data_IF_502021623767
#
_entry.id   IF_502021623767
#
_cell.length_a   1.000
_cell.length_b   1.000
_cell.length_c   1.000
_cell.angle_alpha   90.00
_cell.angle_beta   90.00
_cell.angle_gamma   90.00
#
_symmetry.space_group_name_H-M   'P 1'
#
loop_
_entity.id
_entity.type
_entity.pdbx_description
1 polymer ?
#
# COMPACT_ATOMS: atom_id res chain seq x y z
N UNK A 1 -12.44 1.73 19.89
CA UNK A 1 -10.77 2.24 19.90
C UNK A 1 -10.57 2.28 18.72
N UNK A 2 -9.81 3.43 18.16
CA UNK A 2 -9.07 3.09 16.92
C UNK A 2 -7.75 2.05 16.11
N UNK A 3 -7.72 1.55 15.11
CA UNK A 3 -7.11 0.28 14.81
C UNK A 3 -6.04 1.21 13.74
N UNK A 4 -5.25 0.56 13.48
CA UNK A 4 -4.47 0.52 12.70
C UNK A 4 -4.05 -0.78 11.40
N UNK A 5 -3.91 -0.38 10.23
CA UNK A 5 -3.71 -1.38 8.94
C UNK A 5 -2.68 -0.94 8.26
N UNK A 6 -1.18 -1.38 8.33
CA UNK A 6 -0.20 -1.43 7.31
C UNK A 6 0.10 -2.10 6.29
N UNK A 7 0.45 -1.47 4.71
CA UNK A 7 -0.04 -1.90 3.35
C UNK A 7 1.28 -1.38 2.91
N UNK A 8 2.18 -2.14 2.21
CA UNK A 8 3.07 -1.68 1.06
C UNK A 8 2.76 -2.09 -0.17
N UNK A 9 2.98 -0.95 -1.37
CA UNK A 9 2.12 -1.27 -2.49
C UNK A 9 2.78 -0.92 -3.79
N UNK A 10 3.59 -0.21 -3.82
CA UNK A 10 4.46 0.33 -4.48
C UNK A 10 4.79 2.08 -4.10
N UNK A 11 4.88 2.89 -4.70
CA UNK A 11 4.74 3.90 -4.48
C UNK A 11 3.52 4.70 -2.84
N UNK A 12 4.30 5.05 -2.44
CA UNK A 12 3.89 4.99 -0.92
C UNK A 12 2.50 6.46 -1.36
N UNK A 13 3.07 7.60 -2.17
CA UNK A 13 1.60 8.60 -2.61
C UNK A 13 0.91 7.91 -3.01
N UNK A 14 1.06 6.58 -4.27
CA UNK A 14 -0.67 6.26 -4.48
C UNK A 14 -1.47 5.06 -3.59
N UNK A 15 -0.75 4.75 -2.81
CA UNK A 15 -1.19 4.39 -1.62
C UNK A 15 -2.17 4.92 -0.39
N UNK A 16 -1.39 5.99 -0.05
CA UNK A 16 -1.60 7.03 0.62
C UNK A 16 -2.74 7.51 0.32
N UNK A 17 -2.95 7.95 -0.84
CA UNK A 17 -4.19 8.82 -2.14
C UNK A 17 -5.49 7.57 -2.25
N UNK A 18 -4.99 6.72 -1.76
CA UNK A 18 -6.05 5.23 -2.25
C UNK A 18 -6.67 5.16 -0.76
N UNK A 19 -6.04 5.69 0.73
CA UNK A 19 -7.35 5.95 1.54
C UNK A 19 -7.50 6.85 2.46
N UNK A 20 -6.66 7.78 1.81
CA UNK A 20 -7.08 9.26 1.97
C UNK A 20 -9.13 9.17 2.28
N UNK A 21 -9.41 10.23 2.65
CA UNK A 21 -10.86 10.75 2.29
C UNK A 21 -11.62 9.16 3.06
N UNK A 22 -11.53 7.84 2.90
CA UNK A 22 -12.65 6.73 3.18
C UNK A 22 -13.59 6.95 4.20
N UNK A 23 -14.66 6.89 4.11
CA UNK A 23 -15.37 6.88 5.15
C UNK A 23 -14.84 5.80 6.67
N UNK A 24 -15.06 6.28 8.18
CA UNK A 24 -13.84 5.22 8.49
C UNK A 24 -12.30 5.77 9.00
N UNK A 25 -12.10 5.92 7.53
CA UNK A 25 -10.39 6.26 7.97
C UNK A 25 -10.08 7.31 8.51
N UNK A 26 -8.98 7.56 9.41
CA UNK A 26 -8.85 9.15 10.56
C UNK A 26 -7.43 9.33 9.80
N UNK A 27 -7.04 9.00 9.76
CA UNK A 27 -5.36 9.02 8.41
C UNK A 27 -4.84 8.05 7.67
N UNK A 28 -3.99 8.65 6.80
CA UNK A 28 -2.98 7.79 6.11
C UNK A 28 -2.16 8.41 6.20
N UNK A 29 -0.79 7.64 6.62
CA UNK A 29 0.69 8.14 6.67
C UNK A 29 1.65 7.57 5.55
N UNK A 30 2.33 8.23 5.12
CA UNK A 30 3.18 7.30 3.82
C UNK A 30 4.55 7.21 5.04
N UNK A 31 5.01 6.20 4.74
CA UNK A 31 6.48 5.69 5.44
C UNK A 31 6.87 4.33 5.16
N UNK A 32 7.90 3.82 5.76
CA UNK A 32 8.86 2.74 5.66
C UNK A 32 8.75 1.75 6.13
N UNK A 33 8.38 0.36 6.43
CA UNK A 33 8.26 -0.85 6.80
C UNK A 33 9.20 -1.76 6.48
N UNK A 34 9.60 -2.75 7.26
CA UNK A 34 10.25 -4.25 6.59
C UNK A 34 11.76 -4.55 6.56
N UNK A 35 12.53 -3.23 6.88
CA UNK A 35 13.64 -2.83 6.79
C UNK A 35 14.47 -2.69 7.74
N UNK A 36 15.37 -3.04 8.10
CA UNK A 36 16.61 -3.38 9.17
C UNK A 36 17.25 -1.63 9.64
N UNK A 37 17.45 -0.68 9.07
CA UNK A 37 17.98 0.76 9.14
C UNK A 37 16.83 1.42 9.99
N UNK A 38 17.26 1.69 11.45
CA UNK A 38 16.12 2.33 12.02
C UNK A 38 16.14 3.83 11.93
N UNK A 39 15.19 4.46 12.16
CA UNK A 39 14.72 5.37 11.54
C UNK A 39 15.43 6.40 10.00
N UNK A 40 14.98 5.17 9.34
CA UNK A 40 15.63 5.58 7.59
C UNK A 40 15.04 6.83 7.10
N UNK A 41 15.78 7.82 6.49
CA UNK A 41 15.35 8.76 5.12
C UNK A 41 15.16 8.55 3.90
N UNK A 42 14.02 8.66 3.67
CA UNK A 42 13.74 8.83 2.26
C UNK A 42 14.83 8.41 0.80
N UNK A 43 16.28 9.04 1.07
CA UNK A 43 17.20 9.58 0.33
C UNK A 43 18.09 7.45 0.89
N UNK A 44 17.63 6.97 1.87
CA UNK A 44 18.49 5.88 2.24
C UNK A 44 17.58 4.63 1.96
N UNK A 45 16.12 4.89 1.75
CA UNK A 45 15.54 3.40 1.51
C UNK A 45 15.61 3.95 -0.39
N UNK A 46 15.33 5.02 -1.02
CA UNK A 46 15.72 4.89 -1.98
C UNK A 46 16.62 4.88 -3.19
N UNK A 47 17.86 5.03 -2.23
CA UNK A 47 19.44 4.65 -2.53
C UNK A 47 19.07 2.90 -2.34
N UNK A 48 18.47 2.22 -1.64
CA UNK A 48 18.39 1.04 -1.40
C UNK A 48 19.36 0.77 -0.59
N UNK A 49 19.32 -0.87 -0.16
CA UNK A 49 20.34 -1.48 0.79
C UNK A 49 19.16 -1.72 2.27
N UNK A 50 18.42 -0.50 2.74
CA UNK A 50 18.01 -0.45 4.27
C UNK A 50 17.05 -1.80 4.45
N UNK A 51 16.34 -2.49 3.42
CA UNK A 51 15.25 -3.30 3.06
C UNK A 51 13.92 -2.66 3.41
N UNK A 52 13.49 -1.75 3.45
CA UNK A 52 12.28 -1.16 3.80
C UNK A 52 12.14 -0.92 2.46
N UNK A 53 10.38 -1.15 2.73
CA UNK A 53 9.48 -0.77 1.60
C UNK A 53 8.79 0.52 1.81
N UNK A 54 8.40 1.08 0.75
CA UNK A 54 7.34 2.34 1.07
C UNK A 54 6.16 1.67 1.65
N UNK A 55 5.32 2.31 2.18
CA UNK A 55 4.66 1.65 2.98
C UNK A 55 3.40 2.94 3.13
N UNK A 56 2.10 2.61 3.66
CA UNK A 56 0.91 3.66 4.61
C UNK A 56 0.53 3.12 5.69
N UNK A 57 0.17 3.47 6.82
CA UNK A 57 0.14 3.44 7.75
C UNK A 57 -1.85 3.92 7.76
N UNK A 58 -2.36 3.19 7.64
CA UNK A 58 -4.16 3.64 7.65
C UNK A 58 -4.15 3.54 9.10
N UNK A 59 -4.67 4.60 9.87
CA UNK A 59 -5.80 4.71 11.41
C UNK A 59 -6.97 4.95 10.75
N UNK A 60 -7.97 3.93 11.46
CA UNK A 60 -9.36 3.49 11.32
C UNK A 60 -10.14 3.68 12.27
N UNK A 61 -11.62 3.67 12.31
CA UNK A 61 -12.38 3.42 13.08
C UNK A 61 -12.92 2.25 12.88
N UNK A 62 -13.20 0.63 13.33
CA UNK A 62 -13.46 -0.13 13.02
C UNK A 62 -14.99 -0.51 13.28
N UNK A 63 -15.96 0.79 14.04
CA UNK A 63 -17.21 0.21 14.10
C UNK A 63 -17.75 1.03 12.39
N UNK A 64 -16.87 1.71 11.44
CA UNK A 64 -17.66 2.05 10.88
C UNK A 64 -16.91 1.44 9.02
N UNK A 65 -15.56 1.22 9.26
CA UNK A 65 -14.72 0.37 8.44
C UNK A 65 -14.00 -0.49 8.69
N UNK A 66 -14.03 -2.21 8.69
CA UNK A 66 -13.62 -3.27 9.13
C UNK A 66 -12.26 -3.23 8.12
N UNK A 67 -11.13 -3.80 8.85
CA UNK A 67 -9.78 -4.12 8.85
C UNK A 67 -10.04 -5.17 7.34
N UNK A 68 -10.90 -5.74 7.41
CA UNK A 68 -11.17 -6.52 6.35
C UNK A 68 -11.77 -5.53 4.60
N UNK A 69 -12.40 -4.49 5.04
CA UNK A 69 -12.67 -3.47 4.03
C UNK A 69 -11.65 -2.84 3.42
N UNK A 70 -10.73 -2.67 4.27
CA UNK A 70 -9.56 -1.89 3.86
C UNK A 70 -8.36 -3.08 3.31
N UNK A 71 -8.17 -4.35 3.38
CA UNK A 71 -7.40 -5.24 2.60
C UNK A 71 -7.93 -4.96 1.44
N UNK A 72 -9.45 -5.55 1.03
CA UNK A 72 -9.98 -5.85 0.12
C UNK A 72 -10.19 -4.55 -1.00
N UNK A 73 -9.77 -3.67 -0.74
CA UNK A 73 -9.53 -2.13 -0.97
C UNK A 73 -8.32 -2.47 -1.51
N UNK A 74 -6.67 -2.72 -0.37
CA UNK A 74 -5.47 -2.78 -1.11
C UNK A 74 -5.51 -3.50 -2.21
N UNK A 75 -5.89 -4.73 -2.54
CA UNK A 75 -5.77 -5.35 -3.46
C UNK A 75 -5.58 -4.76 -4.27
N UNK A 76 -6.48 -3.91 -4.77
CA UNK A 76 -7.30 -3.17 -6.03
C UNK A 76 -6.48 -1.84 -6.36
N UNK A 77 -5.46 -1.37 -5.16
CA UNK A 77 -4.78 -0.84 -5.90
C UNK A 77 -3.61 -1.38 -6.63
N UNK A 78 -3.21 -2.31 -6.52
CA UNK A 78 -1.90 -3.07 -6.92
C UNK A 78 -1.97 -3.96 -8.05
N UNK A 79 -0.95 -4.11 -8.50
CA UNK A 79 -0.73 -5.89 -9.13
C UNK A 79 -0.42 -6.79 -7.83
N UNK A 80 -0.89 -7.52 -7.98
CA UNK A 80 -0.67 -8.47 -6.61
C UNK A 80 0.29 -9.78 -7.25
N UNK A 81 0.66 -10.01 -8.79
CA UNK A 81 1.30 -11.06 -8.92
C UNK A 81 2.78 -10.15 -9.21
N UNK A 82 3.35 -9.12 -9.19
CA UNK A 82 4.17 -8.92 -9.39
C UNK A 82 5.32 -9.18 -8.26
N UNK A 83 6.55 -9.78 -8.08
CA UNK A 83 6.99 -9.57 -7.05
C UNK A 83 7.95 -8.93 -7.04
N UNK A 84 8.63 -8.10 -7.79
CA UNK A 84 9.58 -7.05 -7.93
C UNK A 84 8.95 -5.85 -7.67
N UNK A 85 8.05 -5.33 -7.96
CA UNK A 85 7.80 -3.92 -7.69
C UNK A 85 6.07 -3.66 -8.04
N UNK A 86 5.89 -2.20 -8.68
CA UNK A 86 4.60 -1.98 -8.83
C UNK A 86 4.99 -1.17 -10.17
N UNK A 87 4.62 -1.82 -11.22
CA UNK A 87 4.21 -0.81 -12.44
C UNK A 87 5.61 -0.38 -12.92
N UNK A 88 5.62 0.70 -12.75
CA UNK A 88 7.30 1.93 -13.25
C UNK A 88 8.07 1.43 -11.85
N UNK A 89 7.65 1.23 -11.11
CA UNK A 89 8.24 1.70 -9.64
C UNK A 89 8.96 0.06 -9.16
N UNK A 90 10.06 -0.22 -9.78
CA UNK A 90 10.32 -2.04 -9.55
C UNK A 90 11.72 -1.63 -8.77
N UNK A 91 11.37 -2.51 -7.63
CA UNK A 91 13.30 -2.67 -7.16
C UNK A 91 12.44 -2.83 -5.76
N UNK A 92 13.00 -3.53 -4.49
CA UNK A 92 12.93 -4.02 -3.43
C UNK A 92 12.23 -3.05 -2.74
N UNK A 93 12.38 -1.77 -2.70
CA UNK A 93 11.66 -0.84 -1.95
C UNK A 93 9.83 -0.45 -2.01
N UNK A 94 10.07 -1.09 -3.37
CA UNK A 94 8.10 -1.16 -4.02
C UNK A 94 7.86 -2.44 -3.74
N UNK A 95 8.14 -3.30 -3.57
CA UNK A 95 7.31 -5.08 -3.26
C UNK A 95 6.27 -4.85 -2.43
N UNK A 96 4.82 -5.24 -3.06
CA UNK A 96 3.98 -5.20 -2.41
C UNK A 96 4.17 -6.27 -0.65
N UNK A 97 3.34 -5.91 -0.25
CA UNK A 97 3.08 -6.65 1.28
C UNK A 97 1.60 -6.03 2.07
N UNK A 98 1.33 -7.05 2.74
CA UNK A 98 0.41 -6.67 4.09
C UNK A 98 0.82 -7.13 5.05
N UNK A 99 0.78 -6.02 6.07
CA UNK A 99 1.71 -5.94 7.53
C UNK A 99 -0.03 -6.34 8.73
N UNK A 100 -0.18 -7.43 8.89
CA UNK A 100 -0.94 -7.85 9.68
C UNK A 100 -0.54 -7.86 11.19
N UNK A 101 -1.51 -7.83 11.95
CA UNK A 101 -1.22 -8.17 13.76
C UNK A 101 -1.77 -9.83 13.61
N UNK A 102 -1.41 -10.66 14.86
CA UNK A 102 -2.07 -11.59 15.55
C UNK A 102 -4.22 -11.61 14.76
N UNK A 103 -4.10 -10.93 15.45
CA UNK A 103 -5.91 -10.96 15.37
C UNK A 103 -6.45 -10.36 13.80
N UNK A 104 -5.59 -9.68 13.01
CA UNK A 104 -5.82 -9.14 12.00
C UNK A 104 -5.64 -10.39 10.73
N UNK A 105 -4.19 -11.06 10.89
CA UNK A 105 -3.79 -12.13 10.12
C UNK A 105 -4.88 -12.71 9.34
N UNK A 106 -6.41 -13.83 9.84
CA UNK A 106 -7.13 -14.27 9.27
C UNK A 106 -7.73 -13.52 8.37
N UNK A 107 -8.26 -12.30 8.68
CA UNK A 107 -9.09 -11.71 7.91
C UNK A 107 -8.22 -11.12 6.58
N UNK A 108 -6.98 -10.75 6.63
CA UNK A 108 -5.82 -10.37 5.49
C UNK A 108 -5.94 -11.54 4.54
N UNK A 109 -5.95 -12.90 5.34
CA UNK A 109 -5.24 -14.31 4.69
C UNK A 109 -6.71 -14.54 3.85
N UNK A 110 -7.53 -14.18 4.37
CA UNK A 110 -8.80 -14.97 3.59
C UNK A 110 -9.38 -13.12 2.71
N UNK A 111 -8.90 -12.49 2.49
CA UNK A 111 -9.06 -11.60 1.54
C UNK A 111 -8.43 -11.82 0.83
N UNK A 112 -6.84 -11.35 0.76
CA UNK A 112 -6.35 -12.26 -0.34
C UNK A 112 -6.78 -13.94 -0.85
N UNK A 113 -6.93 -14.74 -0.24
CA UNK A 113 -7.39 -15.67 -1.06
C UNK A 113 -9.07 -15.57 -1.98
N UNK A 114 -9.72 -14.72 -1.49
CA UNK A 114 -11.01 -14.11 -2.25
C UNK A 114 -10.50 -13.55 -3.48
N UNK A 115 -9.58 -12.85 -3.03
CA UNK A 115 -8.86 -11.72 -4.36
C UNK A 115 -8.18 -12.63 -5.57
N UNK A 116 -7.70 -13.49 -5.14
CA UNK A 116 -7.02 -14.87 -5.90
C UNK A 116 -7.65 -15.36 -6.81
N UNK A 117 -9.16 -15.81 -6.10
CA UNK A 117 -10.28 -16.65 -6.94
C UNK A 117 -11.09 -15.48 -7.65
N UNK A 118 -11.22 -14.52 -6.98
CA UNK A 118 -11.60 -13.35 -8.32
C UNK A 118 -10.97 -13.26 -9.50
N UNK A 119 -9.60 -12.73 -9.71
CA UNK A 119 -8.74 -12.89 -10.50
C UNK A 119 -8.81 -14.05 -11.18
N UNK A 120 -8.19 -15.20 -10.76
CA UNK A 120 -7.92 -16.62 -11.29
C UNK A 120 -6.09 -16.68 -11.57
N UNK A 121 -5.93 -15.81 -10.17
CA UNK A 121 -4.55 -15.77 -10.70
C UNK A 121 -3.84 -16.26 -8.76
N UNK A 122 -2.61 -16.65 -9.02
CA UNK A 122 -1.68 -17.13 -7.71
C UNK A 122 -1.02 -15.07 -7.46
N UNK A 123 -1.21 -14.66 -5.99
CA UNK A 123 -0.85 -13.70 -5.68
C UNK A 123 1.22 -13.93 -5.41
N UNK A 124 1.71 -13.33 -5.81
CA UNK A 124 2.95 -13.17 -4.91
C UNK A 124 2.98 -12.29 -3.52
N UNK A 125 1.81 -11.32 -3.29
CA UNK A 125 1.74 -10.62 -2.48
C UNK A 125 1.57 -11.32 -0.93
N UNK A 126 2.36 -11.16 -0.03
CA UNK A 126 2.55 -11.79 1.20
C UNK A 126 1.57 -11.33 2.49
N UNK A 127 1.26 -11.99 3.24
CA UNK A 127 0.48 -11.29 4.82
C UNK A 127 1.34 -12.12 5.54
N UNK A 128 2.32 -10.74 6.17
CA UNK A 128 3.27 -11.18 6.97
C UNK A 128 2.81 -10.49 8.42
N UNK A 129 3.84 -10.62 9.71
CA UNK A 129 3.61 -10.43 10.83
C UNK A 129 3.96 -8.56 10.69
N UNK A 130 3.29 -7.86 11.79
CA UNK A 130 3.36 -6.19 12.13
C UNK A 130 4.85 -5.94 12.24
N UNK A 131 5.50 -5.25 11.59
CA UNK A 131 6.69 -4.75 11.86
C UNK A 131 6.58 -3.11 11.97
N UNK A 132 7.87 -2.86 12.63
CA UNK A 132 7.57 -1.05 13.18
C UNK A 132 7.53 -0.23 11.66
N UNK A 133 6.69 0.37 11.91
CA UNK A 133 6.23 1.51 11.04
C UNK A 133 7.17 2.92 11.45
N UNK A 134 8.17 3.49 9.87
CA UNK A 134 9.09 4.67 10.24
C UNK A 134 8.00 5.80 9.32
N UNK A 135 7.36 7.03 9.74
CA UNK A 135 6.68 7.94 8.97
C UNK A 135 7.95 8.53 8.12
N UNK A 136 7.97 8.90 7.12
CA UNK A 136 8.42 9.51 5.96
C UNK A 136 8.31 11.05 6.35
N UNK A 137 9.24 11.69 5.84
CA UNK A 137 9.21 13.26 6.16
C UNK A 137 7.93 14.12 5.68
N UNK A 138 7.32 15.28 6.28
CA UNK A 138 6.31 15.97 6.06
C UNK A 138 5.88 16.06 4.65
N UNK A 139 7.04 16.31 3.84
CA UNK A 139 7.08 16.58 2.43
C UNK A 139 6.64 15.48 1.26
N UNK A 140 6.32 14.57 1.96
CA UNK A 140 5.63 13.16 1.44
C UNK A 140 4.32 12.94 1.59
N UNK A 141 3.96 13.59 3.18
CA UNK A 141 2.21 13.41 3.38
C UNK A 141 1.53 14.14 2.46
N UNK A 142 0.25 13.63 2.09
CA UNK A 142 -0.70 14.17 1.61
C UNK A 142 0.08 15.03 -0.41
N UNK A 143 0.77 14.02 -0.69
CA UNK A 143 1.64 14.19 -1.64
C UNK A 143 1.12 14.45 -2.86
N UNK A 144 -0.19 13.42 -3.35
CA UNK A 144 -0.67 13.90 -4.11
C UNK A 144 -1.77 14.75 -4.24
N UNK A 145 -2.39 15.55 -3.26
CA UNK A 145 -3.31 16.04 -3.15
C UNK A 145 -2.47 17.65 -3.10
N UNK A 146 -1.53 18.25 -2.49
CA UNK A 146 -0.80 18.94 -2.70
C UNK A 146 0.50 19.43 -3.83
N UNK A 147 0.74 18.23 -4.41
CA UNK A 147 1.15 18.30 -5.88
C UNK A 147 0.64 17.56 -6.70
N UNK A 148 -0.68 18.03 -6.83
CA UNK A 148 -2.13 17.01 -7.86
C UNK A 148 -1.18 17.20 -9.55
N UNK A 149 -1.00 17.86 -10.11
CA UNK A 149 -0.20 17.92 -11.61
C UNK A 149 0.93 17.37 -11.51
N UNK A 150 1.93 17.29 -10.62
CA UNK A 150 3.48 16.39 -10.52
C UNK A 150 2.76 14.88 -10.42
N UNK A 151 2.26 14.98 -9.31
CA UNK A 151 1.61 13.61 -9.16
C UNK A 151 0.68 12.53 -10.23
N UNK A 152 -0.12 13.19 -11.36
CA UNK A 152 -0.96 12.85 -12.19
C UNK A 152 0.09 12.56 -13.59
N UNK A 153 1.08 13.48 -13.51
CA UNK A 153 2.04 13.36 -14.65
C UNK A 153 2.73 12.04 -14.20
N UNK A 154 3.46 11.70 -12.82
CA UNK A 154 4.04 10.93 -12.36
C UNK A 154 2.54 9.37 -12.45
N UNK A 155 1.58 9.35 -12.07
CA UNK A 155 0.96 8.25 -12.67
C UNK A 155 0.52 7.88 -13.66
N UNK A 156 0.45 8.95 -14.80
CA UNK A 156 0.12 8.88 -15.66
C UNK A 156 1.20 7.94 -16.79
N UNK A 157 2.38 8.56 -16.75
CA UNK A 157 3.81 8.24 -17.39
C UNK A 157 4.35 6.34 -16.89
N UNK A 158 3.78 6.21 -15.31
CA UNK A 158 3.87 4.45 -14.83
C UNK A 158 2.96 3.80 -15.52
N UNK A 159 1.89 4.40 -16.25
CA UNK A 159 0.36 3.86 -16.54
C UNK A 159 -0.20 2.96 -15.92
N UNK A 160 -0.09 3.57 -14.71
CA UNK A 160 -0.96 2.69 -12.98
C UNK A 160 -2.20 2.73 -13.13
N UNK A 161 -2.74 3.78 -14.14
CA UNK A 161 -4.44 3.78 -14.35
C UNK A 161 -4.79 2.49 -14.96
N UNK A 162 -4.17 2.62 -16.29
CA UNK A 162 -4.31 1.52 -17.84
C UNK A 162 -4.14 -0.14 -16.82
N UNK A 163 -2.78 -0.13 -16.15
CA UNK A 163 -2.20 -1.56 -15.69
C UNK A 163 -3.23 -2.19 -14.14
N UNK A 164 -3.76 -1.08 -13.61
CA UNK A 164 -5.27 -1.65 -12.52
C UNK A 164 -5.96 -2.06 -13.44
N UNK A 165 -6.58 -1.22 -14.24
CA UNK A 165 -8.02 -1.01 -15.17
C UNK A 165 -7.60 -3.23 -15.56
N UNK A 166 -6.38 -3.16 -16.26
CA UNK A 166 -5.65 -4.29 -16.70
C UNK A 166 -6.18 -5.47 -16.08
N UNK A 167 -5.82 -5.42 -14.72
CA UNK A 167 -5.99 -6.46 -13.96
C UNK A 167 -7.26 -6.59 -13.07
N UNK A 168 -7.97 -5.78 -13.18
CA UNK A 168 -9.15 -5.45 -11.90
C UNK A 168 -10.32 -4.95 -12.65
N UNK A 169 -10.36 -4.74 -13.89
CA UNK A 169 -11.40 -3.83 -14.27
C UNK A 169 -11.90 -2.71 -13.70
N UNK A 170 -12.97 -2.72 -13.80
CA UNK A 170 -14.01 -1.41 -12.50
C UNK A 170 -13.67 -1.48 -11.85
N UNK A 171 -13.40 -2.69 -11.08
CA UNK A 171 -12.76 -2.91 -9.53
C UNK A 171 -11.76 -2.09 -9.06
N UNK A 172 -10.80 -1.31 -9.89
CA UNK A 172 -9.47 -0.35 -10.07
C UNK A 172 -10.04 0.57 -9.11
N UNK A 173 -8.67 0.78 -8.15
CA UNK A 173 -8.76 1.60 -7.30
C UNK A 173 -7.80 2.50 -7.53
N UNK A 174 -7.48 3.35 -7.91
CA UNK A 174 -6.32 4.43 -8.25
C UNK A 174 -6.50 5.04 -9.24
#
# INVERSE_FOLDING_TARGET
MLQTAVFAGGCFWSEEKAFDGLPGVRSAVSGFVGGQTANPTYEQVVRGGTGHMEAVQVTFDPRVVSYRALVDRYWRTIDPTDPNGQFCDQGPSYRAAVFATADQRAAAVASRDAAMRVLGKSFTTPVVGVQRFWPAGPEHQDYARRNRAHYEAYRQGCRRPQQLRAIWGDAAVG
#
